data_IF_710910157274
#
_entry.id   IF_710910157274
#
_cell.length_a   1.000
_cell.length_b   1.000
_cell.length_c   1.000
_cell.angle_alpha   90.00
_cell.angle_beta   90.00
_cell.angle_gamma   90.00
#
_symmetry.space_group_name_H-M   'P 1'
#
loop_
_entity.id
_entity.type
_entity.pdbx_description
1 polymer ?
#
# COMPACT_ATOMS: atom_id res chain seq x y z
N UNK A 1 -19.38 -14.28 -24.45
CA UNK A 1 -18.16 -13.91 -25.72
C UNK A 1 -17.08 -13.06 -24.81
N UNK A 2 -15.79 -13.64 -25.16
CA UNK A 2 -14.92 -12.87 -24.30
C UNK A 2 -13.40 -12.51 -25.88
N UNK A 3 -13.82 -12.91 -26.78
CA UNK A 3 -13.07 -12.67 -28.34
C UNK A 3 -12.35 -11.62 -28.75
N UNK A 4 -13.33 -10.35 -27.96
CA UNK A 4 -12.73 -9.16 -27.72
C UNK A 4 -11.54 -9.22 -26.91
N UNK A 5 -10.86 -10.14 -25.72
CA UNK A 5 -9.76 -10.00 -25.63
C UNK A 5 -8.34 -10.02 -26.82
N UNK A 6 -8.81 -10.92 -28.30
CA UNK A 6 -7.49 -11.04 -28.70
C UNK A 6 -6.99 -10.02 -29.16
N UNK A 7 -7.53 -8.95 -29.40
CA UNK A 7 -7.12 -7.63 -29.91
C UNK A 7 -6.79 -6.86 -28.71
N UNK A 8 -7.29 -7.02 -27.24
CA UNK A 8 -6.46 -6.33 -25.98
C UNK A 8 -5.18 -5.69 -26.14
N UNK A 9 -4.78 -4.63 -25.48
CA UNK A 9 -3.50 -4.53 -24.92
C UNK A 9 -3.25 -4.69 -23.64
N UNK A 10 -3.19 -5.34 -22.92
CA UNK A 10 -2.51 -5.86 -21.64
C UNK A 10 -1.65 -5.45 -21.18
N UNK A 11 -2.11 -4.81 -19.34
CA UNK A 11 -1.09 -4.12 -18.38
C UNK A 11 -1.11 -4.64 -17.31
N UNK A 12 -0.09 -4.76 -16.48
CA UNK A 12 0.20 -5.50 -15.37
C UNK A 12 1.27 -4.43 -14.78
N UNK A 13 1.05 -4.99 -13.68
CA UNK A 13 1.81 -3.91 -12.12
C UNK A 13 3.47 -4.95 -12.50
N UNK A 14 3.26 -6.04 -13.01
CA UNK A 14 4.71 -6.18 -13.15
C UNK A 14 5.24 -6.47 -14.95
N UNK A 15 4.63 -5.97 -15.40
CA UNK A 15 5.07 -5.88 -16.73
C UNK A 15 6.48 -4.93 -17.25
N UNK A 16 6.42 -4.73 -18.71
CA UNK A 16 7.32 -3.58 -19.25
C UNK A 16 6.85 -3.05 -20.39
N UNK A 17 7.49 -1.48 -20.10
CA UNK A 17 6.73 -0.51 -20.92
C UNK A 17 7.69 -0.90 -22.46
N UNK A 18 8.58 -1.53 -22.37
CA UNK A 18 9.29 -2.19 -23.73
C UNK A 18 8.53 -3.53 -24.22
N UNK A 19 7.62 -4.10 -23.74
CA UNK A 19 7.15 -5.11 -24.06
C UNK A 19 6.15 -4.82 -25.00
N UNK A 20 5.46 -6.11 -26.10
CA UNK A 20 4.63 -5.82 -27.25
C UNK A 20 3.02 -5.71 -26.76
N UNK A 21 2.83 -5.55 -25.14
CA UNK A 21 0.98 -5.27 -24.51
C UNK A 21 0.50 -6.73 -24.67
N UNK A 22 0.80 -7.37 -25.33
CA UNK A 22 0.94 -9.43 -25.13
C UNK A 22 -0.01 -9.54 -23.77
N UNK A 23 -0.85 -10.69 -23.60
CA UNK A 23 -1.09 -10.91 -22.47
C UNK A 23 -0.09 -12.07 -22.05
N UNK A 24 1.19 -12.35 -23.10
CA UNK A 24 2.23 -13.02 -22.48
C UNK A 24 3.26 -11.91 -22.05
N UNK A 25 3.02 -11.00 -22.59
CA UNK A 25 4.46 -9.59 -22.28
C UNK A 25 3.52 -8.43 -22.33
N UNK A 26 2.97 -8.19 -21.12
CA UNK A 26 1.76 -6.94 -20.99
C UNK A 26 3.09 -5.43 -20.74
N UNK A 27 1.99 -4.77 -20.79
CA UNK A 27 2.97 -3.46 -20.59
C UNK A 27 2.73 -3.23 -19.14
N UNK A 28 3.95 -2.37 -18.51
CA UNK A 28 3.72 -1.80 -16.98
C UNK A 28 2.74 -0.44 -16.83
N UNK A 29 2.94 0.24 -17.74
CA UNK A 29 2.33 1.48 -17.47
C UNK A 29 1.10 1.79 -18.07
N UNK A 30 -0.21 1.69 -17.30
CA UNK A 30 -1.72 2.24 -17.89
C UNK A 30 -1.49 3.51 -18.75
N UNK A 31 -1.12 4.55 -18.67
CA UNK A 31 -0.39 5.83 -19.50
C UNK A 31 0.21 4.88 -20.93
N UNK A 32 0.86 4.62 -20.97
CA UNK A 32 1.55 4.01 -22.17
C UNK A 32 0.54 3.22 -22.77
N UNK A 33 0.01 2.25 -22.23
CA UNK A 33 -1.10 1.02 -22.99
C UNK A 33 -2.49 2.21 -23.58
N UNK A 34 -2.79 3.61 -22.88
CA UNK A 34 -3.95 4.16 -23.21
C UNK A 34 -3.73 4.67 -24.64
N UNK A 35 -2.48 4.74 -24.79
CA UNK A 35 -1.41 5.75 -26.09
C UNK A 35 -1.36 4.70 -27.40
N UNK A 36 -0.92 3.84 -26.76
CA UNK A 36 -1.03 2.48 -28.05
C UNK A 36 -2.00 2.25 -28.49
N UNK A 37 -3.20 1.53 -27.77
CA UNK A 37 -4.33 0.87 -27.50
C UNK A 37 -4.90 2.16 -28.61
N UNK A 38 -4.77 3.49 -28.17
CA UNK A 38 -6.08 4.77 -28.83
C UNK A 38 -5.17 5.12 -30.56
N UNK A 39 -4.12 4.69 -30.72
CA UNK A 39 -3.24 4.52 -31.99
C UNK A 39 -3.21 3.48 -32.81
N UNK A 40 -4.12 2.40 -32.34
CA UNK A 40 -4.70 1.50 -33.28
C UNK A 40 -6.18 1.60 -34.00
N UNK A 41 -6.17 1.40 -35.21
CA UNK A 41 -7.24 1.22 -35.70
C UNK A 41 -8.26 -0.32 -36.34
N UNK A 42 -9.30 -0.77 -35.86
CA UNK A 42 -9.90 0.24 -35.01
C UNK A 42 -9.06 0.05 -33.09
N UNK A 43 -9.78 1.21 -32.85
CA UNK A 43 -9.21 1.13 -30.98
C UNK A 43 -8.75 -0.26 -30.77
N UNK A 44 -8.12 -0.54 -29.78
CA UNK A 44 -7.55 -1.64 -29.24
C UNK A 44 -8.14 -1.56 -27.77
N UNK A 45 -8.97 -2.56 -26.90
CA UNK A 45 -9.74 -2.36 -25.35
C UNK A 45 -8.31 -2.29 -24.83
N UNK A 46 -7.63 -1.69 -23.69
CA UNK A 46 -7.18 -1.64 -22.61
C UNK A 46 -7.17 -2.58 -21.38
N UNK A 47 -6.81 -3.62 -21.13
CA UNK A 47 -7.03 -4.41 -20.30
C UNK A 47 -5.70 -4.52 -18.82
N UNK A 48 -6.75 -4.54 -17.55
CA UNK A 48 -5.74 -3.96 -16.66
C UNK A 48 -5.48 -5.33 -15.97
N UNK A 49 -4.77 -6.29 -16.13
CA UNK A 49 -4.32 -7.45 -15.19
C UNK A 49 -4.32 -7.47 -13.61
N UNK A 50 -4.79 -8.26 -12.68
CA UNK A 50 -4.73 -7.79 -11.20
C UNK A 50 -3.51 -7.84 -10.62
N UNK A 51 -3.89 -6.81 -9.53
CA UNK A 51 -2.92 -6.18 -8.63
C UNK A 51 -3.05 -4.67 -8.35
N UNK A 52 -2.32 -4.14 -8.18
CA UNK A 52 -2.29 -2.63 -7.75
C UNK A 52 -1.34 -1.45 -8.87
N UNK A 53 -1.89 -1.03 -9.92
CA UNK A 53 -1.30 -0.20 -10.62
C UNK A 53 -0.91 1.05 -9.82
N UNK A 54 0.46 1.44 -9.13
CA UNK A 54 0.21 2.71 -8.74
C UNK A 54 0.85 3.77 -9.77
N UNK A 55 0.48 4.96 -9.92
CA UNK A 55 0.43 5.57 -11.08
C UNK A 55 0.58 7.22 -9.82
N UNK A 56 2.18 7.18 -10.92
CA UNK A 56 3.69 8.46 -10.42
C UNK A 56 2.62 9.43 -10.98
N UNK A 57 2.01 9.53 -12.35
CA UNK A 57 1.35 11.01 -13.23
C UNK A 57 -0.19 10.61 -13.55
N UNK A 58 -0.85 11.79 -13.84
CA UNK A 58 -2.11 11.55 -14.00
C UNK A 58 -2.55 10.80 -15.56
N UNK A 59 -3.44 10.14 -15.39
CA UNK A 59 -3.43 9.72 -17.18
C UNK A 59 -4.44 10.65 -17.64
N UNK A 60 -3.91 10.97 -18.90
CA UNK A 60 -4.33 12.17 -19.74
C UNK A 60 -5.26 11.72 -20.59
N UNK A 61 -6.54 12.04 -20.35
CA UNK A 61 -7.45 11.43 -21.72
C UNK A 61 -7.48 12.62 -22.53
N UNK A 62 -8.08 12.80 -23.87
CA UNK A 62 -7.92 13.43 -24.97
C UNK A 62 -8.89 12.28 -26.41
N UNK A 63 -9.89 13.96 -26.51
CA UNK A 63 -10.13 13.34 -27.98
C UNK A 63 -9.05 12.64 -28.77
N UNK A 64 -7.63 12.40 -29.27
CA UNK A 64 -7.67 11.37 -29.42
C UNK A 64 -7.89 9.80 -29.33
N UNK A 65 -8.38 9.74 -27.76
CA UNK A 65 -8.60 8.61 -27.02
C UNK A 65 -10.47 8.39 -27.07
N UNK A 66 -10.88 8.79 -27.49
CA UNK A 66 -12.74 9.00 -27.85
C UNK A 66 -12.86 7.50 -28.46
N UNK A 67 -13.65 6.68 -27.73
CA UNK A 67 -14.18 5.53 -27.88
C UNK A 67 -12.92 4.29 -27.25
N UNK A 68 -12.43 4.53 -26.62
CA UNK A 68 -11.21 3.59 -25.88
C UNK A 68 -11.94 2.76 -24.37
N UNK A 69 -11.83 1.62 -24.42
CA UNK A 69 -12.58 1.06 -23.32
C UNK A 69 -11.19 0.13 -22.19
N UNK A 70 -11.24 0.92 -21.08
CA UNK A 70 -10.54 0.87 -20.16
C UNK A 70 -11.13 -0.24 -18.97
N UNK A 71 -10.94 -1.85 -18.96
CA UNK A 71 -10.96 -2.77 -18.14
C UNK A 71 -10.44 -3.59 -17.47
N UNK A 72 -10.89 -3.63 -16.09
CA UNK A 72 -10.02 -5.10 -15.39
C UNK A 72 -10.35 -6.25 -16.04
N UNK A 73 -8.82 -7.44 -16.47
CA UNK A 73 -9.49 -8.92 -16.70
C UNK A 73 -10.48 -9.47 -15.94
N UNK A 74 -11.40 -10.25 -17.00
CA UNK A 74 -12.47 -11.00 -15.72
C UNK A 74 -12.15 -11.72 -14.88
N UNK A 75 -12.66 -11.57 -13.58
CA UNK A 75 -11.84 -13.07 -12.94
C UNK A 75 -10.35 -12.11 -12.01
N UNK A 76 -10.18 -11.40 -12.64
CA UNK A 76 -9.29 -10.71 -11.50
C UNK A 76 -9.73 -9.27 -11.56
N UNK A 77 -9.32 -8.64 -10.44
CA UNK A 77 -9.00 -7.02 -9.46
C UNK A 77 -7.89 -6.57 -9.43
N UNK A 78 -8.28 -5.13 -10.57
CA UNK A 78 -7.21 -4.51 -10.79
C UNK A 78 -7.37 -2.94 -10.07
N UNK A 79 -6.32 -2.70 -9.51
CA UNK A 79 -6.74 -1.70 -8.71
C UNK A 79 -5.69 -0.30 -9.32
N UNK A 80 -6.27 0.53 -9.13
CA UNK A 80 -5.53 2.12 -9.90
C UNK A 80 -5.18 3.03 -8.76
N UNK A 81 -4.22 2.99 -8.25
CA UNK A 81 -3.70 4.02 -6.94
C UNK A 81 -2.73 5.04 -7.41
N UNK A 82 -3.76 6.07 -7.00
CA UNK A 82 -2.90 7.59 -6.46
C UNK A 82 -1.74 7.52 -5.82
N UNK A 83 -1.56 6.62 -4.95
CA UNK A 83 -0.48 6.20 -3.57
C UNK A 83 0.72 6.42 -4.37
N UNK A 84 1.67 6.23 -3.68
CA UNK A 84 3.22 5.95 -3.63
C UNK A 84 3.50 4.78 -2.86
N UNK A 85 3.57 3.76 -3.54
CA UNK A 85 4.14 2.49 -2.50
C UNK A 85 5.58 2.79 -1.88
N UNK A 86 5.39 2.97 -0.58
CA UNK A 86 6.97 3.14 0.14
C UNK A 86 7.39 1.87 0.44
N UNK A 87 8.79 1.55 0.01
CA UNK A 87 9.46 0.32 -0.02
C UNK A 87 10.56 1.10 0.48
N UNK A 88 10.57 0.76 2.06
CA UNK A 88 11.15 1.51 3.19
C UNK A 88 11.99 0.52 4.54
N UNK A 89 13.11 0.73 4.97
CA UNK A 89 13.16 -0.14 6.24
C UNK A 89 12.61 0.51 7.46
N UNK A 90 11.65 0.36 8.18
CA UNK A 90 10.85 1.08 8.85
C UNK A 90 11.44 1.28 10.21
N UNK A 91 12.06 2.14 10.45
CA UNK A 91 12.96 1.68 12.17
C UNK A 91 11.92 2.89 13.14
N UNK A 92 11.58 2.06 14.61
CA UNK A 92 11.18 2.66 15.43
C UNK A 92 11.62 4.30 15.50
N UNK A 93 11.07 5.24 15.96
CA UNK A 93 11.05 6.77 16.35
C UNK A 93 10.97 6.83 17.89
N UNK A 94 11.53 7.26 18.19
CA UNK A 94 11.81 7.75 20.00
C UNK A 94 11.37 6.36 21.12
N UNK A 95 11.78 4.90 20.18
CA UNK A 95 11.42 4.05 21.62
C UNK A 95 12.38 3.89 22.59
N UNK A 96 11.85 3.46 23.41
CA UNK A 96 12.49 2.94 24.94
C UNK A 96 13.66 1.57 24.27
N UNK A 97 14.84 1.76 24.61
CA UNK A 97 15.25 0.21 23.95
C UNK A 97 15.02 -1.05 24.37
N UNK A 98 15.12 -2.07 24.03
CA UNK A 98 14.58 -3.63 24.17
C UNK A 98 15.58 -3.65 25.49
N UNK A 99 15.03 -3.81 26.74
CA UNK A 99 15.92 -4.49 28.14
C UNK A 99 16.33 -2.87 29.13
N UNK A 100 16.02 -1.68 28.12
CA UNK A 100 15.93 -0.47 29.46
C UNK A 100 14.56 -0.52 30.29
N UNK A 101 14.90 -0.35 31.67
CA UNK A 101 14.20 -0.65 32.40
C UNK A 101 13.06 0.76 32.25
N UNK A 102 11.40 0.44 32.38
CA UNK A 102 10.79 0.99 32.10
C UNK A 102 9.87 1.58 33.24
N UNK A 103 10.68 1.14 34.23
CA UNK A 103 10.44 1.90 35.96
C UNK A 103 12.26 2.29 36.68
N UNK A 104 12.59 3.35 37.10
CA UNK A 104 13.41 3.19 37.31
C UNK A 104 13.29 3.42 38.91
N UNK A 105 13.25 3.12 39.83
CA UNK A 105 13.34 2.88 41.32
C UNK A 105 14.65 3.85 41.73
N UNK A 106 14.14 5.23 42.09
CA UNK A 106 15.42 5.91 42.56
C UNK A 106 16.29 5.43 43.82
N UNK A 107 17.16 5.16 43.90
CA UNK A 107 17.79 4.55 45.02
C UNK A 107 17.78 5.30 46.65
N UNK A 108 17.15 4.72 47.13
CA UNK A 108 16.57 5.26 48.60
C UNK A 108 14.88 5.74 48.57
N UNK A 109 14.35 5.65 47.69
CA UNK A 109 12.92 5.95 47.15
C UNK A 109 12.67 4.58 47.50
N UNK A 110 11.51 3.61 47.75
CA UNK A 110 10.39 2.70 48.18
C UNK A 110 9.27 3.33 47.35
N UNK A 111 8.91 1.64 46.67
CA UNK A 111 7.80 1.92 45.77
C UNK A 111 6.96 1.98 46.17
N UNK A 112 7.20 1.29 47.71
CA UNK A 112 5.78 0.36 49.07
C UNK A 112 4.83 1.89 49.70
N UNK A 113 3.76 2.34 49.25
CA UNK A 113 3.31 2.81 50.40
C UNK A 113 2.68 2.33 51.58
N UNK A 114 3.39 2.70 52.76
CA UNK A 114 2.69 1.88 53.62
C UNK A 114 1.91 3.48 54.54
N UNK A 115 0.71 2.99 54.38
CA UNK A 115 -0.29 3.57 55.37
C UNK A 115 -0.72 2.58 56.26
N UNK A 116 0.16 3.01 57.82
CA UNK A 116 -0.69 2.69 58.63
C UNK A 116 0.04 1.09 59.10
N UNK A 117 -0.92 0.84 60.15
CA UNK A 117 -0.16 -0.19 61.01
C UNK A 117 -0.55 -2.00 59.61
N UNK A 118 -0.79 -1.83 58.50
CA UNK A 118 -0.98 -3.00 57.41
C UNK A 118 0.11 -3.70 56.85
N UNK A 119 0.51 -4.60 56.57
CA UNK A 119 1.48 -5.16 55.85
C UNK A 119 1.47 -4.51 54.28
N UNK A 120 2.45 -4.46 53.75
CA UNK A 120 3.20 -3.77 53.10
C UNK A 120 2.33 -3.94 51.41
N UNK A 121 1.31 -3.34 51.14
CA UNK A 121 0.72 -4.00 50.02
C UNK A 121 1.05 -2.72 48.97
N UNK A 122 1.30 -3.34 47.87
CA UNK A 122 1.19 -2.45 46.53
C UNK A 122 0.04 -2.37 45.91
N UNK A 123 -0.17 -0.22 46.60
CA UNK A 123 -1.16 0.18 46.44
C UNK A 123 -1.33 0.73 44.68
N UNK A 124 -1.79 0.15 43.62
CA UNK A 124 -1.90 0.19 42.50
C UNK A 124 -2.24 1.98 41.66
N UNK A 125 -2.05 2.98 42.83
CA UNK A 125 -2.60 4.30 42.95
C UNK A 125 -1.12 4.98 42.58
N UNK A 126 -0.23 4.15 43.05
CA UNK A 126 1.38 4.88 43.15
C UNK A 126 2.37 5.41 41.61
N UNK A 127 1.76 4.03 41.21
CA UNK A 127 1.95 4.36 39.29
C UNK A 127 1.43 5.43 38.51
N UNK A 128 2.40 6.20 38.35
CA UNK A 128 1.67 6.87 36.69
C UNK A 128 1.98 6.30 35.93
N UNK A 129 0.77 5.47 35.38
CA UNK A 129 0.38 5.05 34.67
C UNK A 129 0.26 5.88 33.22
N UNK A 130 1.41 6.37 32.42
CA UNK A 130 1.15 6.88 31.21
C UNK A 130 0.01 6.49 30.05
N UNK A 131 -0.71 5.89 30.28
CA UNK A 131 -2.10 5.22 29.57
C UNK A 131 -1.46 3.61 29.02
N UNK A 132 -2.72 3.28 28.63
CA UNK A 132 -3.01 1.97 28.00
C UNK A 132 -2.06 1.94 26.89
N UNK A 133 -1.31 0.79 26.79
CA UNK A 133 -0.79 0.24 25.56
C UNK A 133 -1.56 -0.67 24.85
N UNK A 134 -2.39 -0.75 24.12
CA UNK A 134 -3.05 -1.42 23.17
C UNK A 134 -1.84 -2.40 22.24
#
# INVERSE_FOLDING_TARGET
DMAWLAAAIFVSPDGDDRASGLREAPLRSIHVAVDVAASAVPRRPVVLRGGTHFIGRQILLTARHSGLRIVSMPGEKAVVSGGKLLKVDWKPHRVTPAGTPKWDVQAGQNAIYMAGDSPSSLDNKTFVSYGRLD
#
